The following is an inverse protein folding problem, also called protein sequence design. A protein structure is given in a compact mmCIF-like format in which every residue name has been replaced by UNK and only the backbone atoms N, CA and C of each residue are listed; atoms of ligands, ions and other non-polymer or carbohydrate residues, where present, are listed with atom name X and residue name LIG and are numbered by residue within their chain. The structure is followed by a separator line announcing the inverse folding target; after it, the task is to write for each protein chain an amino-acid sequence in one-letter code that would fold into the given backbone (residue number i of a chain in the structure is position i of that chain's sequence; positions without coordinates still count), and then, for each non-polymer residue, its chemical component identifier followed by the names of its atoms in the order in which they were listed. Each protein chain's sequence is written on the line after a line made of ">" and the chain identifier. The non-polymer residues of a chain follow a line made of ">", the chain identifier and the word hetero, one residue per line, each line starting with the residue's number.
data_IF_059127108381
#
_entry.id   IF_059127108381
#
_cell.length_a   1.000
_cell.length_b   1.000
_cell.length_c   1.000
_cell.angle_alpha   90.00
_cell.angle_beta   90.00
_cell.angle_gamma   90.00
#
_symmetry.space_group_name_H-M   'P 1'
#
loop_
_entity.id
_entity.type
_entity.pdbx_description
1 polymer ?
#
# COMPACT_ATOMS: atom_id res chain seq x y z
N UNK A 1 -11.51 13.00 17.90
CA UNK A 1 -10.89 14.55 17.89
C UNK A 1 -11.77 14.85 19.37
N UNK A 2 -10.13 15.62 20.48
CA UNK A 2 -10.17 15.78 21.75
C UNK A 2 -10.29 17.15 21.92
N UNK A 3 -11.07 17.45 22.82
CA UNK A 3 -11.74 18.88 22.90
C UNK A 3 -10.49 20.09 23.29
N UNK A 4 -10.40 21.07 22.99
CA UNK A 4 -9.38 21.78 22.75
C UNK A 4 -9.18 23.27 21.80
N UNK A 5 -8.57 23.58 21.73
CA UNK A 5 -8.29 24.63 20.96
C UNK A 5 -7.19 24.53 19.91
N UNK A 6 -7.72 24.36 18.47
CA UNK A 6 -6.71 23.62 17.61
C UNK A 6 -6.78 25.04 16.51
N UNK A 7 -5.36 25.30 16.30
CA UNK A 7 -4.85 26.62 16.00
C UNK A 7 -4.15 26.28 14.61
N UNK A 8 -3.99 26.59 13.71
CA UNK A 8 -3.97 27.09 12.28
C UNK A 8 -2.62 27.84 11.97
N UNK A 9 -1.47 27.37 11.12
CA UNK A 9 -0.74 28.37 10.64
C UNK A 9 0.03 27.69 9.19
N UNK A 10 0.29 29.09 8.72
CA UNK A 10 0.24 28.96 7.44
C UNK A 10 1.85 29.82 7.05
N UNK A 11 2.91 29.01 6.44
CA UNK A 11 4.07 29.56 5.99
C UNK A 11 4.66 28.67 5.13
N UNK A 12 6.36 28.59 4.80
CA UNK A 12 6.76 27.80 3.80
C UNK A 12 7.71 27.00 4.65
N UNK A 13 7.49 26.97 5.93
CA UNK A 13 8.14 26.17 7.04
C UNK A 13 8.07 26.38 8.26
N UNK A 14 8.27 25.01 9.35
CA UNK A 14 7.29 25.27 10.61
C UNK A 14 7.82 25.98 11.45
N UNK A 15 8.73 26.25 11.06
CA UNK A 15 9.47 27.48 12.09
C UNK A 15 9.12 29.20 11.83
N UNK A 16 8.94 29.28 10.47
CA UNK A 16 8.50 30.91 10.30
C UNK A 16 7.11 30.77 9.78
N UNK A 17 5.85 29.67 10.14
CA UNK A 17 5.01 29.73 9.85
C UNK A 17 4.36 30.64 10.74
N UNK A 18 3.23 31.34 10.56
CA UNK A 18 1.97 32.38 11.41
C UNK A 18 0.82 31.91 11.84
N UNK A 19 0.28 32.08 12.69
CA UNK A 19 -1.20 31.48 13.48
C UNK A 19 -1.81 32.80 12.35
N UNK A 20 -3.10 32.01 11.65
CA UNK A 20 -3.92 32.48 10.45
C UNK A 20 -5.41 31.83 11.42
N UNK A 21 -5.54 31.46 12.43
CA UNK A 21 -6.67 31.10 13.03
C UNK A 21 -6.67 30.36 13.71
N UNK A 22 -8.00 30.03 14.99
CA UNK A 22 -8.11 28.81 15.35
C UNK A 22 -9.49 27.95 15.94
N UNK A 23 -9.83 27.10 16.03
CA UNK A 23 -11.45 26.98 16.12
C UNK A 23 -11.27 26.13 17.53
N UNK A 24 -11.81 26.07 18.15
CA UNK A 24 -12.13 25.18 19.63
C UNK A 24 -13.40 24.12 19.03
N UNK A 25 -12.65 22.70 19.76
CA UNK A 25 -13.92 22.14 19.20
C UNK A 25 -14.00 21.27 20.71
N UNK A 26 -15.46 20.64 20.71
CA UNK A 26 -15.55 19.91 22.17
C UNK A 26 -15.34 18.27 21.64
N UNK A 27 -15.45 17.70 22.86
CA UNK A 27 -14.45 16.32 22.40
C UNK A 27 -16.10 15.59 21.42
N UNK A 28 -15.33 14.96 20.39
CA UNK A 28 -16.33 14.22 19.23
C UNK A 28 -15.33 13.19 18.89
N UNK A 29 -16.51 12.08 19.42
CA UNK A 29 -16.12 10.86 18.20
C UNK A 29 -16.70 10.57 17.30
N UNK A 30 -15.52 10.46 16.13
CA UNK A 30 -15.33 10.50 14.74
C UNK A 30 -16.05 9.19 14.48
N UNK A 31 -14.86 7.97 14.95
CA UNK A 31 -15.22 6.74 14.43
C UNK A 31 -14.62 5.86 15.81
N UNK A 32 -15.34 4.92 16.29
CA UNK A 32 -14.83 3.51 17.06
C UNK A 32 -14.29 2.47 16.43
N UNK A 33 -12.89 2.28 16.49
CA UNK A 33 -12.11 1.15 15.99
C UNK A 33 -12.21 -0.20 16.98
N UNK A 34 -11.70 -0.77 16.71
CA UNK A 34 -11.45 -1.83 17.72
C UNK A 34 -9.82 -1.92 17.27
N UNK A 35 -9.44 -2.28 18.75
CA UNK A 35 -7.89 -2.76 18.85
C UNK A 35 -7.40 -4.14 18.96
N UNK A 36 -7.15 -3.79 17.02
CA UNK A 36 -7.23 -5.58 16.64
C UNK A 36 -5.39 -5.45 16.60
N UNK A 37 -4.97 -4.41 16.20
CA UNK A 37 -3.49 -4.34 16.28
C UNK A 37 -2.65 -4.31 17.25
N UNK A 38 -3.42 -3.83 18.14
CA UNK A 38 -2.78 -3.62 19.38
C UNK A 38 -2.12 -4.75 19.69
N UNK A 39 -0.51 -4.66 21.32
CA UNK A 39 -0.03 -5.37 21.41
C UNK A 39 -0.93 -6.48 22.70
N UNK A 40 -0.03 -7.39 22.38
CA UNK A 40 -1.25 -8.54 23.43
C UNK A 40 -0.85 -8.52 24.99
N UNK A 41 0.96 -8.13 25.00
CA UNK A 41 1.68 -7.52 26.39
C UNK A 41 1.64 -6.24 26.87
N UNK A 42 1.54 -6.27 28.12
CA UNK A 42 1.33 -4.74 28.63
C UNK A 42 2.52 -4.22 28.39
N UNK A 43 2.87 -3.13 27.73
CA UNK A 43 3.82 -2.10 28.52
C UNK A 43 3.40 -1.02 28.26
N UNK A 44 4.33 0.32 28.41
CA UNK A 44 4.63 2.06 28.66
C UNK A 44 4.72 2.40 27.32
N UNK A 45 3.94 2.86 26.89
CA UNK A 45 4.46 4.29 25.45
C UNK A 45 4.58 5.11 25.70
N UNK A 46 6.00 6.18 25.42
CA UNK A 46 6.72 6.94 25.78
C UNK A 46 5.77 8.26 24.84
N UNK A 47 5.42 9.14 25.68
CA UNK A 47 4.82 10.91 25.08
C UNK A 47 5.54 11.60 25.76
N UNK A 48 5.21 12.81 24.84
CA UNK A 48 5.45 14.30 25.47
C UNK A 48 4.44 14.66 26.41
N UNK A 49 5.22 14.81 27.58
CA UNK A 49 4.38 15.34 28.80
C UNK A 49 4.27 17.21 28.37
N UNK A 50 4.43 17.87 29.72
CA UNK A 50 4.52 19.62 30.05
C UNK A 50 5.65 20.17 29.27
N UNK A 51 4.91 21.08 28.51
CA UNK A 51 6.20 22.13 27.75
C UNK A 51 6.44 23.07 28.68
N UNK A 52 7.89 22.97 29.38
CA UNK A 52 8.77 24.59 29.61
C UNK A 52 9.61 25.17 28.79
N UNK A 53 9.47 26.10 28.32
CA UNK A 53 9.78 26.70 27.31
C UNK A 53 10.52 25.49 25.86
N UNK A 54 9.38 25.12 25.37
CA UNK A 54 9.43 24.18 23.94
C UNK A 54 10.29 23.31 24.52
N UNK A 55 10.85 22.92 25.76
CA UNK A 55 11.22 21.54 25.99
C UNK A 55 9.90 20.57 26.45
N UNK A 56 9.45 19.56 26.17
CA UNK A 56 8.90 18.47 26.63
C UNK A 56 9.49 18.00 27.77
N UNK A 57 9.01 17.33 28.46
CA UNK A 57 9.04 16.33 29.87
C UNK A 57 8.91 15.15 29.22
N UNK A 58 9.41 13.77 29.63
CA UNK A 58 9.51 12.79 29.18
C UNK A 58 8.08 11.81 29.98
N UNK A 59 6.72 12.15 29.55
CA UNK A 59 5.59 11.05 30.12
C UNK A 59 5.31 9.43 29.38
N UNK A 60 4.69 8.74 30.27
CA UNK A 60 4.69 7.08 29.74
C UNK A 60 3.35 6.97 30.76
N UNK A 61 2.70 6.52 29.43
CA UNK A 61 1.19 5.64 29.59
C UNK A 61 0.94 4.46 28.86
N UNK A 62 0.10 3.79 29.70
CA UNK A 62 0.20 2.29 29.14
C UNK A 62 -0.94 2.28 27.41
N UNK A 63 0.07 1.64 27.09
CA UNK A 63 -0.57 1.03 25.72
C UNK A 63 -1.79 0.33 25.49
N UNK A 64 -2.27 0.55 24.67
CA UNK A 64 -3.53 -0.15 24.62
C UNK A 64 -3.91 -1.39 24.28
N UNK A 65 -4.33 -2.24 24.79
CA UNK A 65 -4.74 -3.79 24.68
C UNK A 65 -5.28 -4.53 23.77
N UNK A 66 -4.98 -5.11 22.78
CA UNK A 66 -5.62 -5.57 21.69
C UNK A 66 -7.37 -6.65 22.76
N UNK A 67 -8.53 -5.58 22.00
CA UNK A 67 -9.90 -5.75 22.61
C UNK A 67 -10.36 -6.82 21.58
N UNK A 68 -9.70 -7.60 20.66
CA UNK A 68 -10.34 -8.57 19.73
C UNK A 68 -9.40 -9.52 18.86
N UNK A 69 -9.31 -10.42 19.19
CA UNK A 69 -8.67 -12.14 18.47
C UNK A 69 -8.95 -11.86 17.04
N UNK A 70 -7.59 -11.87 16.51
CA UNK A 70 -7.83 -11.60 14.82
C UNK A 70 -7.95 -13.11 14.13
N UNK A 71 -7.93 -14.10 14.79
CA UNK A 71 -7.79 -15.73 14.34
C UNK A 71 -9.34 -15.86 14.33
N UNK A 72 -10.45 -15.54 15.59
CA UNK A 72 -11.38 -15.54 15.55
C UNK A 72 -12.23 -14.81 13.97
N UNK A 73 -11.84 -13.27 13.95
CA UNK A 73 -12.90 -13.09 12.62
C UNK A 73 -11.81 -13.91 11.55
N UNK A 74 -10.52 -14.74 11.33
CA UNK A 74 -10.29 -14.90 9.88
C UNK A 74 -11.26 -16.06 10.13
N UNK A 75 -11.25 -16.85 11.16
CA UNK A 75 -12.09 -18.30 11.35
C UNK A 75 -13.00 -17.96 10.69
N UNK A 76 -14.20 -16.83 11.11
CA UNK A 76 -15.38 -16.36 10.70
C UNK A 76 -15.34 -16.41 9.06
N UNK A 77 -14.28 -15.88 9.04
CA UNK A 77 -14.52 -15.69 6.80
C UNK A 77 -13.38 -16.89 6.21
N UNK A 78 -13.34 -17.43 7.06
CA UNK A 78 -12.31 -18.89 6.47
C UNK A 78 -13.96 -19.68 5.50
N UNK A 79 -13.18 -19.31 3.84
CA UNK A 79 -14.42 -19.71 2.68
C UNK A 79 -13.79 -21.64 3.11
N UNK A 80 -14.71 -22.35 3.17
CA UNK A 80 -14.54 -23.85 2.83
C UNK A 80 -14.43 -24.15 1.41
N UNK A 81 -13.10 -24.76 1.58
CA UNK A 81 -12.34 -25.33 0.14
C UNK A 81 -13.41 -26.81 0.25
N UNK A 82 -13.87 -26.80 -1.14
CA UNK A 82 -14.54 -27.96 -2.17
C UNK A 82 -13.31 -28.99 -2.53
N UNK A 83 -12.52 -28.61 -2.28
CA UNK A 83 -11.17 -29.33 -2.42
C UNK A 83 -11.12 -29.47 -4.24
N UNK A 84 -10.01 -30.14 -5.00
CA UNK A 84 -10.10 -29.89 -6.22
C UNK A 84 -11.04 -30.99 -7.12
N UNK A 85 -11.50 -30.31 -8.20
CA UNK A 85 -11.95 -31.06 -8.84
C UNK A 85 -11.85 -32.05 -9.73
N UNK A 86 -10.51 -31.63 -9.86
CA UNK A 86 -9.63 -32.50 -11.01
C UNK A 86 -9.70 -31.76 -12.73
N UNK A 87 -9.20 -31.44 -13.72
CA UNK A 87 -9.23 -30.60 -14.85
C UNK A 87 -10.59 -31.29 -15.33
N UNK A 88 -11.14 -29.98 -15.28
CA UNK A 88 -12.64 -30.21 -16.21
C UNK A 88 -12.30 -29.44 -17.38
N UNK A 89 -11.39 -29.18 -17.96
CA UNK A 89 -11.23 -28.15 -19.58
C UNK A 89 -11.65 -27.20 -19.24
N UNK A 90 -11.86 -26.62 -18.43
CA UNK A 90 -12.33 -25.16 -18.31
C UNK A 90 -11.27 -24.05 -18.64
N UNK A 91 -11.63 -23.14 -19.60
CA UNK A 91 -10.85 -22.12 -19.75
C UNK A 91 -11.12 -20.73 -18.47
N UNK A 92 -10.35 -19.48 -18.61
CA UNK A 92 -10.32 -18.44 -18.13
C UNK A 92 -11.90 -17.72 -19.08
N UNK A 93 -11.47 -17.86 -20.20
CA UNK A 93 -12.49 -17.28 -21.23
C UNK A 93 -14.14 -18.05 -21.09
N UNK A 94 -14.58 -18.98 -20.62
CA UNK A 94 -15.33 -19.81 -20.28
C UNK A 94 -15.76 -18.90 -19.11
N UNK A 95 -15.50 -18.46 -18.21
CA UNK A 95 -15.58 -17.66 -17.01
C UNK A 95 -16.53 -16.29 -17.76
N UNK A 96 -15.59 -15.67 -18.46
CA UNK A 96 -15.72 -14.46 -19.24
C UNK A 96 -17.05 -14.13 -20.05
N UNK A 97 -16.70 -15.48 -20.64
CA UNK A 97 -18.19 -15.86 -21.44
C UNK A 97 -19.43 -16.25 -20.53
N UNK A 98 -19.48 -16.36 -19.38
CA UNK A 98 -20.25 -16.80 -18.51
C UNK A 98 -21.07 -18.30 -18.35
N UNK A 99 -20.11 -18.83 -18.69
CA UNK A 99 -20.33 -20.74 -19.59
C UNK A 99 -20.50 -21.34 -18.25
N UNK A 100 -19.32 -20.96 -17.57
CA UNK A 100 -18.95 -21.39 -16.11
C UNK A 100 -18.40 -20.51 -15.01
N UNK A 101 -18.67 -20.17 -13.43
CA UNK A 101 -18.80 -19.65 -12.48
C UNK A 101 -16.91 -19.88 -12.39
N UNK A 102 -16.91 -18.72 -11.54
CA UNK A 102 -15.06 -18.69 -10.96
C UNK A 102 -14.71 -19.63 -9.85
N UNK A 103 -15.89 -20.00 -9.00
CA UNK A 103 -15.77 -21.01 -8.22
C UNK A 103 -15.45 -22.57 -9.03
N UNK A 104 -16.17 -22.84 -10.11
CA UNK A 104 -16.07 -24.36 -11.25
C UNK A 104 -14.94 -24.53 -11.49
N UNK A 105 -14.36 -23.02 -12.09
CA UNK A 105 -13.41 -22.84 -13.02
C UNK A 105 -12.13 -23.44 -12.01
N UNK A 106 -12.07 -21.98 -10.52
CA UNK A 106 -10.93 -22.40 -9.57
C UNK A 106 -10.92 -23.90 -8.88
N UNK A 107 -12.25 -24.56 -9.08
CA UNK A 107 -12.26 -25.82 -8.14
C UNK A 107 -11.06 -26.68 -8.92
N UNK A 108 -10.91 -26.59 -10.47
CA UNK A 108 -10.11 -28.02 -11.25
C UNK A 108 -8.72 -27.56 -11.12
N UNK A 109 -8.35 -26.44 -10.63
CA UNK A 109 -7.06 -26.08 -10.00
C UNK A 109 -6.41 -27.03 -8.83
N UNK A 110 -5.07 -27.31 -9.05
CA UNK A 110 -4.39 -28.02 -7.71
C UNK A 110 -3.83 -26.94 -6.73
N UNK A 111 -3.44 -27.30 -6.12
CA UNK A 111 -3.41 -26.50 -4.86
C UNK A 111 -1.38 -26.41 -5.26
N UNK A 112 -0.62 -27.17 -6.43
CA UNK A 112 0.34 -26.25 -6.83
C UNK A 112 0.19 -25.19 -7.79
N UNK A 113 -1.08 -25.45 -8.64
CA UNK A 113 -1.50 -24.13 -9.29
C UNK A 113 -1.39 -22.98 -8.53
N UNK A 114 -2.26 -23.23 -7.44
CA UNK A 114 -2.88 -22.02 -6.99
C UNK A 114 -1.07 -21.24 -6.13
N UNK A 115 -0.56 -21.66 -5.40
CA UNK A 115 0.89 -21.89 -5.54
C UNK A 115 1.62 -21.16 -6.13
N UNK A 116 1.53 -21.65 -7.48
CA UNK A 116 2.36 -20.81 -8.49
C UNK A 116 1.84 -19.05 -8.79
N UNK A 117 0.37 -19.63 -9.00
CA UNK A 117 -0.34 -18.01 -9.16
C UNK A 117 0.12 -16.95 -8.21
N UNK A 118 -0.13 -17.59 -6.99
CA UNK A 118 0.20 -16.45 -5.71
C UNK A 118 1.61 -16.31 -5.61
N UNK A 119 2.51 -17.22 -5.60
CA UNK A 119 4.02 -16.98 -5.60
C UNK A 119 4.78 -16.23 -6.99
N UNK A 120 4.26 -16.58 -7.74
CA UNK A 120 4.63 -15.67 -8.92
C UNK A 120 6.24 -16.47 -9.45
N UNK A 121 6.99 -15.41 -10.08
CA UNK A 121 8.57 -15.63 -10.33
C UNK A 121 9.24 -14.21 -10.22
N UNK A 122 9.95 -14.01 -9.55
CA UNK A 122 10.76 -12.79 -9.41
C UNK A 122 11.72 -12.03 -10.16
N UNK A 123 11.94 -11.00 -10.10
CA UNK A 123 13.14 -10.39 -10.49
C UNK A 123 13.78 -11.51 -11.96
N UNK A 124 14.03 -11.03 -13.64
CA UNK A 124 14.76 -11.54 -14.26
C UNK A 124 13.77 -13.07 -14.97
N UNK A 125 12.61 -12.81 -14.54
CA UNK A 125 11.73 -14.01 -15.28
C UNK A 125 11.93 -13.42 -16.94
N UNK A 126 12.33 -14.73 -17.57
CA UNK A 126 11.91 -14.42 -19.49
C UNK A 126 10.41 -14.20 -20.03
N UNK A 127 9.36 -14.61 -19.09
CA UNK A 127 8.07 -13.99 -19.36
C UNK A 127 7.65 -12.76 -19.28
N UNK A 128 8.02 -11.79 -18.95
CA UNK A 128 7.64 -10.10 -19.06
C UNK A 128 9.07 -9.53 -19.04
N UNK A 129 8.38 -8.09 -18.93
CA UNK A 129 9.71 -6.98 -19.93
C UNK A 129 10.86 -7.26 -19.16
N UNK A 130 12.24 -7.36 -19.76
CA UNK A 130 13.56 -7.45 -18.93
C UNK A 130 13.59 -5.71 -17.68
N UNK A 131 13.75 -6.60 -16.76
CA UNK A 131 14.31 -5.15 -15.81
C UNK A 131 13.33 -4.79 -14.57
N UNK A 132 12.19 -5.56 -15.23
CA UNK A 132 10.85 -5.79 -13.80
C UNK A 132 11.26 -6.36 -13.13
N UNK A 133 9.96 -6.00 -12.19
CA UNK A 133 10.03 -6.67 -10.94
C UNK A 133 9.69 -8.12 -10.28
N UNK A 134 9.05 -8.47 -11.53
CA UNK A 134 8.32 -10.04 -11.90
C UNK A 134 7.58 -10.44 -12.15
N UNK A 135 6.64 -11.50 -12.73
CA UNK A 135 5.79 -12.17 -13.74
C UNK A 135 4.81 -12.58 -12.45
N UNK A 136 3.40 -12.58 -12.93
CA UNK A 136 2.55 -13.31 -11.69
C UNK A 136 1.78 -14.40 -12.54
N UNK A 137 0.57 -14.41 -12.01
CA UNK A 137 -0.43 -15.77 -12.99
C UNK A 137 0.00 -16.29 -13.57
N UNK A 138 -0.36 -16.25 -14.91
CA UNK A 138 -0.11 -17.73 -15.95
C UNK A 138 1.80 -18.09 -15.79
N UNK A 139 2.37 -18.04 -14.66
CA UNK A 139 4.10 -18.51 -15.34
C UNK A 139 4.32 -20.11 -15.83
N UNK A 140 3.38 -20.86 -15.56
CA UNK A 140 2.86 -22.00 -15.99
C UNK A 140 2.54 -22.63 -16.89
N UNK A 141 3.05 -23.45 -17.91
CA UNK A 141 2.33 -23.41 -18.89
C UNK A 141 0.88 -24.10 -19.31
N UNK A 142 0.95 -25.06 -17.99
CA UNK A 142 -0.77 -25.75 -17.47
C UNK A 142 -1.21 -24.64 -17.20
N UNK A 143 -1.14 -23.61 -16.55
CA UNK A 143 -1.63 -21.62 -16.02
C UNK A 143 -1.95 -21.14 -17.06
N UNK A 144 -0.74 -21.03 -18.35
CA UNK A 144 -1.51 -20.47 -19.58
C UNK A 144 -2.58 -21.60 -20.65
N UNK A 145 -2.13 -22.60 -20.48
CA UNK A 145 -3.30 -23.58 -20.85
C UNK A 145 -4.90 -23.57 -20.03
N UNK A 146 -5.02 -22.91 -19.43
CA UNK A 146 -6.13 -22.43 -18.69
C UNK A 146 -6.75 -21.35 -18.43
N UNK A 147 -5.88 -20.56 -19.79
CA UNK A 147 -6.32 -18.80 -20.35
C UNK A 147 -5.71 -18.25 -19.14
N UNK A 148 -5.26 -18.30 -17.85
CA UNK A 148 -4.68 -17.55 -17.28
C UNK A 148 -3.71 -17.07 -17.65
N UNK A 149 -3.78 -15.25 -17.60
CA UNK A 149 -2.35 -14.66 -18.31
C UNK A 149 -1.20 -14.32 -17.98
N UNK A 150 -0.40 -14.25 -18.10
CA UNK A 150 1.24 -13.70 -17.19
C UNK A 150 1.10 -12.09 -16.95
N UNK A 151 0.83 -11.43 -15.91
CA UNK A 151 1.40 -10.67 -16.15
C UNK A 151 2.25 -9.79 -15.61
N UNK A 152 3.00 -8.95 -15.49
CA UNK A 152 4.09 -7.64 -15.05
C UNK A 152 3.82 -7.25 -13.91
N UNK A 153 4.75 -7.18 -13.14
CA UNK A 153 5.02 -6.33 -12.13
C UNK A 153 6.28 -5.40 -12.15
N UNK A 154 6.38 -3.90 -12.03
CA UNK A 154 7.20 -3.30 -11.74
C UNK A 154 7.57 -2.19 -10.42
N UNK A 155 8.41 -2.31 -10.02
CA UNK A 155 9.04 -1.34 -8.81
C UNK A 155 8.98 0.41 -9.84
N UNK A 156 8.73 1.13 -8.44
CA UNK A 156 8.89 2.58 -8.91
C UNK A 156 8.00 3.25 -8.53
N UNK A 157 7.90 3.81 -7.18
CA UNK A 157 6.32 4.62 -7.07
C UNK A 157 6.77 6.33 -7.34
N UNK A 158 8.24 6.20 -7.71
CA UNK A 158 8.58 7.56 -8.00
C UNK A 158 9.40 7.27 -9.53
N UNK A 159 8.74 6.61 -10.55
CA UNK A 159 9.20 6.22 -12.04
C UNK A 159 9.50 4.76 -11.86
N UNK A 160 9.56 4.18 -13.25
CA UNK A 160 9.22 2.86 -13.01
C UNK A 160 11.01 2.14 -13.19
N UNK A 161 11.29 1.48 -12.39
CA UNK A 161 12.39 0.68 -11.94
C UNK A 161 12.88 -0.35 -12.96
N UNK A 162 13.52 -0.05 -13.82
CA UNK A 162 14.61 -1.28 -14.66
C UNK A 162 15.41 -1.66 -14.35
N UNK A 163 15.81 -2.40 -14.44
CA UNK A 163 17.25 -3.35 -13.73
C UNK A 163 17.69 -3.87 -15.10
N UNK A 164 17.54 -3.73 -16.45
CA UNK A 164 18.25 -4.14 -17.51
C UNK A 164 18.85 -3.05 -18.38
N UNK A 165 19.03 -1.71 -18.05
CA UNK A 165 20.13 -1.02 -19.01
C UNK A 165 18.71 -0.03 -19.93
N UNK A 166 17.80 -0.28 -20.20
CA UNK A 166 16.89 0.07 -20.13
C UNK A 166 15.83 1.59 -19.32
N UNK A 167 15.95 2.50 -19.74
CA UNK A 167 15.67 4.02 -19.32
C UNK A 167 14.15 4.26 -19.69
N UNK A 168 13.74 4.74 -18.06
CA UNK A 168 12.50 5.21 -17.91
C UNK A 168 12.31 6.89 -17.30
N UNK A 169 11.77 7.68 -17.55
CA UNK A 169 11.72 8.81 -16.56
C UNK A 169 11.48 8.89 -15.22
N UNK A 170 12.22 9.78 -14.38
CA UNK A 170 11.81 9.89 -12.97
C UNK A 170 11.01 10.67 -12.73
N UNK A 171 10.00 10.37 -11.91
CA UNK A 171 9.18 11.24 -11.58
C UNK A 171 9.79 11.74 -10.13
N UNK A 172 8.77 12.81 -9.40
CA UNK A 172 9.62 13.55 -8.24
C UNK A 172 9.04 12.66 -6.96
N UNK A 173 9.57 12.50 -6.28
CA UNK A 173 9.03 11.92 -4.92
C UNK A 173 7.72 11.69 -4.09
N UNK A 174 7.67 11.16 -3.45
CA UNK A 174 6.06 11.29 -3.23
C UNK A 174 6.26 12.53 -2.03
N UNK A 175 7.26 12.44 -1.11
CA UNK A 175 7.02 13.62 -0.77
C UNK A 175 7.15 15.01 -0.81
N UNK A 176 7.98 14.71 -2.29
CA UNK A 176 7.64 16.66 -3.32
C UNK A 176 6.68 16.52 -3.87
N UNK A 177 6.02 15.54 -3.91
CA UNK A 177 4.35 15.62 -5.31
C UNK A 177 3.65 16.13 -4.05
N UNK A 178 3.55 15.39 -2.38
CA UNK A 178 2.49 15.63 -1.57
C UNK A 178 2.99 17.47 -1.13
N UNK A 179 3.77 17.86 -0.98
CA UNK A 179 4.18 19.40 -0.96
C UNK A 179 3.56 20.84 -1.69
N UNK A 180 2.62 19.72 -3.11
CA UNK A 180 2.03 20.47 -4.03
C UNK A 180 0.59 21.36 -3.36
N UNK A 181 0.30 20.01 -2.10
CA UNK A 181 -1.64 19.92 -1.85
C UNK A 181 -2.07 19.67 -3.05
N UNK A 182 -1.46 19.45 -4.33
CA UNK A 182 -2.37 19.43 -5.37
C UNK A 182 -2.65 17.71 -5.99
N UNK A 183 -3.55 17.53 -5.27
CA UNK A 183 -4.21 16.21 -6.27
C UNK A 183 -4.27 15.81 -7.86
N UNK A 184 -5.13 16.91 -8.64
CA UNK A 184 -4.88 16.80 -9.04
C UNK A 184 -3.70 16.85 -10.29
N UNK A 185 -2.80 17.66 -10.16
CA UNK A 185 -1.15 17.93 -10.75
C UNK A 185 -1.03 16.57 -10.62
N UNK A 186 -0.69 15.99 -9.08
CA UNK A 186 -0.19 14.24 -8.97
C UNK A 186 -0.67 13.46 -10.16
N UNK A 187 -2.42 13.63 -10.72
CA UNK A 187 -3.16 12.79 -10.65
C UNK A 187 -2.35 12.74 -12.89
N UNK A 188 -2.40 14.03 -13.12
CA UNK A 188 -1.78 14.63 -14.42
C UNK A 188 -0.26 13.83 -14.63
N UNK A 189 0.80 13.99 -13.70
CA UNK A 189 1.41 13.25 -13.61
C UNK A 189 1.99 11.67 -13.89
N UNK A 190 0.82 11.10 -13.23
CA UNK A 190 0.63 9.23 -13.54
C UNK A 190 -0.04 8.91 -14.35
N UNK A 191 -0.48 9.59 -15.31
CA UNK A 191 -0.53 9.72 -16.39
C UNK A 191 -0.23 9.02 -17.46
N UNK A 192 1.35 10.23 -17.07
CA UNK A 192 2.53 9.69 -18.25
C UNK A 192 3.19 8.94 -17.81
N UNK A 193 2.85 8.27 -17.02
CA UNK A 193 3.61 7.00 -15.80
C UNK A 193 2.53 5.69 -16.28
N UNK A 194 1.54 5.97 -16.47
CA UNK A 194 0.42 4.59 -16.97
C UNK A 194 0.92 4.46 -18.39
N UNK A 195 1.22 5.45 -19.29
CA UNK A 195 1.36 5.57 -20.93
C UNK A 195 2.73 4.96 -20.66
N UNK A 196 3.81 5.29 -19.95
CA UNK A 196 5.10 4.57 -20.25
C UNK A 196 4.59 3.11 -19.71
N UNK A 197 4.04 2.69 -18.51
CA UNK A 197 4.15 1.35 -18.04
C UNK A 197 3.12 0.44 -19.56
N UNK A 198 1.95 1.02 -19.64
CA UNK A 198 1.70 0.38 -20.92
C UNK A 198 2.63 0.02 -22.11
N UNK A 199 3.19 1.02 -22.28
CA UNK A 199 4.49 1.10 -23.39
C UNK A 199 5.27 -0.22 -22.89
N UNK A 200 6.03 -0.71 -21.62
CA UNK A 200 6.73 -1.26 -21.28
C UNK A 200 6.11 -2.36 -21.01
N UNK A 201 4.73 -2.51 -21.28
CA UNK A 201 3.89 -3.90 -20.97
C UNK A 201 4.00 -4.33 -19.31
N UNK A 202 3.63 -3.68 -18.73
CA UNK A 202 3.49 -3.14 -17.31
C UNK A 202 2.10 -3.26 -16.90
N UNK A 203 1.53 -3.91 -15.89
CA UNK A 203 0.32 -4.65 -15.83
C UNK A 203 -0.29 -3.91 -14.26
N UNK A 204 1.10 -3.83 -13.50
CA UNK A 204 1.10 -3.33 -11.90
C UNK A 204 2.45 -2.65 -11.80
N UNK A 205 2.14 -1.42 -11.37
CA UNK A 205 2.86 -1.08 -10.43
C UNK A 205 3.37 -1.16 -9.07
N UNK A 206 4.21 -1.44 -8.09
CA UNK A 206 4.47 -1.64 -7.15
C UNK A 206 4.79 -0.25 -6.02
N UNK A 207 3.64 0.10 -6.10
CA UNK A 207 3.15 1.73 -5.63
C UNK A 207 1.61 2.22 -5.78
N UNK A 208 0.98 2.82 -5.03
CA UNK A 208 1.96 4.18 -4.26
C UNK A 208 2.16 3.93 -2.98
N UNK A 209 3.67 4.47 -2.27
CA UNK A 209 4.15 3.83 -1.23
C UNK A 209 2.89 5.11 -0.29
N UNK A 210 2.48 4.55 0.84
CA UNK A 210 1.39 5.41 1.31
C UNK A 210 1.87 4.99 2.76
N UNK A 211 3.04 4.86 3.55
CA UNK A 211 3.51 4.75 4.87
C UNK A 211 3.04 6.39 5.20
N UNK A 212 2.82 6.28 6.42
CA UNK A 212 2.99 7.59 6.81
C UNK A 212 4.25 8.04 7.71
N UNK A 213 4.93 9.19 7.65
CA UNK A 213 6.32 9.98 8.02
C UNK A 213 6.07 9.41 9.40
N UNK A 214 5.89 8.46 9.96
CA UNK A 214 6.29 7.70 11.59
C UNK A 214 7.60 8.89 12.33
N UNK A 215 8.67 8.24 11.71
CA UNK A 215 10.04 8.26 12.34
C UNK A 215 10.81 8.73 10.95
N UNK A 216 10.89 10.00 11.53
CA UNK A 216 12.04 10.93 10.37
C UNK A 216 12.94 10.81 10.28
N UNK A 217 14.24 9.82 10.93
CA UNK A 217 15.41 9.04 10.29
C UNK A 217 14.86 7.68 9.51
N UNK A 218 13.92 7.43 9.14
CA UNK A 218 13.06 6.34 8.25
C UNK A 218 13.99 6.20 6.72
N UNK A 219 14.65 5.71 6.45
CA UNK A 219 15.43 6.15 4.83
C UNK A 219 14.54 5.53 4.00
N UNK A 220 13.24 5.39 3.83
CA UNK A 220 12.45 5.67 2.77
C UNK A 220 11.06 6.46 2.79
N UNK A 221 11.10 7.46 3.36
CA UNK A 221 9.84 8.71 3.62
C UNK A 221 10.37 9.12 2.41
N UNK A 222 11.09 9.14 1.48
CA UNK A 222 11.17 10.25 0.60
C UNK A 222 9.94 10.07 -0.86
N UNK A 223 9.97 8.55 -0.61
CA UNK A 223 8.89 7.93 -1.29
C UNK A 223 7.48 7.58 -0.84
N UNK A 224 7.70 8.19 0.42
CA UNK A 224 5.91 8.17 0.91
C UNK A 224 5.88 9.59 1.11
N UNK A 225 4.47 9.72 0.82
CA UNK A 225 3.37 11.26 1.18
C UNK A 225 3.75 12.25 1.90
N UNK A 226 3.26 11.88 3.21
CA UNK A 226 3.28 12.77 4.27
C UNK A 226 3.37 11.95 5.43
N UNK A 227 2.88 13.11 6.82
CA UNK A 227 2.83 12.32 7.73
C UNK A 227 0.99 12.57 8.39
N UNK A 228 0.41 13.23 7.07
CA UNK A 228 -0.69 13.21 7.30
C UNK A 228 -1.46 12.00 6.64
N UNK A 229 -2.85 11.51 7.51
CA UNK A 229 -2.95 10.33 6.56
C UNK A 229 -4.08 10.61 5.26
N UNK A 230 -4.92 12.11 5.68
CA UNK A 230 -5.67 12.27 4.90
C UNK A 230 -4.98 13.02 3.39
N UNK A 231 -3.90 13.73 3.77
CA UNK A 231 -3.21 14.09 1.98
C UNK A 231 -2.50 13.27 1.46
N UNK A 232 -2.28 11.93 2.51
CA UNK A 232 -1.25 10.74 1.92
C UNK A 232 -2.30 9.59 1.38
N UNK A 233 -3.44 9.54 1.43
CA UNK A 233 -4.98 9.26 0.93
C UNK A 233 -5.07 9.85 -0.17
N UNK A 234 -5.05 11.28 -0.46
CA UNK A 234 -5.60 11.96 -1.54
C UNK A 234 -4.60 12.09 -2.72
N UNK A 235 -3.12 11.86 -2.66
CA UNK A 235 -1.77 11.98 -3.14
C UNK A 235 -2.19 10.21 -3.89
N UNK A 236 -1.95 9.10 -3.12
CA UNK A 236 -2.46 7.64 -3.46
C UNK A 236 -3.55 7.73 -4.65
N UNK A 237 -4.98 7.62 -4.40
CA UNK A 237 -5.91 7.68 -4.56
C UNK A 237 -6.06 8.23 -6.12
N UNK A 238 -5.50 9.53 -6.20
CA UNK A 238 -5.41 10.10 -7.50
C UNK A 238 -4.34 9.73 -8.40
N UNK A 239 -3.17 8.90 -8.06
CA UNK A 239 -2.17 8.09 -8.76
C UNK A 239 -3.00 6.81 -9.18
N UNK A 240 -3.66 6.26 -8.43
CA UNK A 240 -3.99 4.68 -8.56
C UNK A 240 -5.18 5.53 -10.02
N UNK A 241 -6.04 5.80 -9.85
CA UNK A 241 -6.66 6.59 -10.58
C UNK A 241 -6.36 6.81 -12.10
N UNK A 242 -5.59 7.44 -11.99
CA UNK A 242 -4.43 7.86 -13.37
C UNK A 242 -4.23 6.67 -13.97
N UNK A 243 -3.35 5.68 -12.87
CA UNK A 243 -2.91 4.42 -13.66
C UNK A 243 -4.20 3.86 -14.39
N UNK A 244 -5.26 3.59 -13.67
CA UNK A 244 -6.31 2.55 -13.89
C UNK A 244 -6.93 3.30 -15.54
N UNK A 245 -6.96 4.89 -16.08
CA UNK A 245 -7.22 5.14 -17.20
C UNK A 245 -6.57 4.43 -18.17
N UNK A 246 -5.14 3.47 -17.91
CA UNK A 246 -4.35 2.85 -18.79
C UNK A 246 -4.46 1.62 -18.46
N UNK A 247 -5.44 1.10 -17.72
CA UNK A 247 -5.29 -0.57 -17.73
C UNK A 247 -4.42 -0.59 -16.99
N UNK A 248 -3.41 -0.29 -16.01
CA UNK A 248 -2.64 -0.54 -15.12
C UNK A 248 -3.11 -0.63 -13.70
N UNK A 249 -2.77 -1.30 -12.98
CA UNK A 249 -3.16 -1.20 -11.59
C UNK A 249 -2.11 -0.89 -10.50
N UNK A 250 -2.13 -0.09 -9.44
CA UNK A 250 -1.41 0.08 -8.61
C UNK A 250 -1.39 -1.76 -7.39
N UNK A 251 -0.23 -0.93 -6.63
CA UNK A 251 -0.46 -2.07 -5.35
C UNK A 251 0.56 -1.26 -4.49
N UNK A 252 -0.66 -1.02 -3.47
CA UNK A 252 -0.31 0.10 -2.73
C UNK A 252 0.96 -0.85 -1.43
N UNK A 253 1.84 0.10 -1.26
CA UNK A 253 2.89 -0.10 -0.36
C UNK A 253 3.43 0.31 0.66
N UNK A 254 4.17 0.49 2.06
CA UNK A 254 4.16 -1.25 2.44
C UNK A 254 3.26 -1.52 3.44
N UNK A 255 1.81 -2.17 3.09
CA UNK A 255 0.69 -1.88 3.94
C UNK A 255 0.73 -2.57 4.83
N UNK A 256 1.69 -2.74 6.34
CA UNK A 256 1.60 -1.40 7.01
C UNK A 256 2.63 -1.27 7.55
N UNK A 257 2.94 0.02 7.87
CA UNK A 257 3.67 0.15 9.04
C UNK A 257 5.26 0.17 9.33
N UNK A 258 5.83 0.35 7.70
CA UNK A 258 7.12 0.26 7.45
C UNK A 258 7.99 1.63 8.29
N UNK A 259 7.84 1.87 9.18
CA UNK A 259 8.36 3.11 10.00
C UNK A 259 9.65 3.20 10.49
N UNK A 260 10.61 2.54 9.88
CA UNK A 260 11.91 1.92 9.91
C UNK A 260 12.12 1.16 9.00
N UNK A 261 13.59 1.46 8.35
CA UNK A 261 14.90 0.66 7.68
C UNK A 261 15.26 -0.51 8.45
N UNK A 262 16.09 0.56 9.41
CA UNK A 262 16.90 -0.13 10.50
C UNK A 262 16.84 -1.79 11.01
N UNK A 263 17.02 -2.60 10.49
CA UNK A 263 16.54 -4.01 11.45
C UNK A 263 15.07 -4.42 11.00
N UNK A 264 14.50 -3.72 9.59
CA UNK A 264 13.04 -4.23 9.33
C UNK A 264 12.58 -5.77 8.94
N UNK A 265 13.77 -6.42 9.00
CA UNK A 265 13.26 -8.04 9.24
C UNK A 265 13.42 -8.74 10.45
N UNK A 266 13.88 -7.59 11.75
CA UNK A 266 13.49 -8.19 13.04
C UNK A 266 12.33 -7.30 14.12
N UNK A 267 12.15 -6.43 13.09
CA UNK A 267 11.08 -5.18 13.93
C UNK A 267 9.65 -5.21 14.13
N UNK A 268 9.18 -5.26 15.54
CA UNK A 268 7.58 -5.19 15.15
C UNK A 268 7.35 -4.12 15.41
N UNK A 269 6.48 -3.72 14.65
CA UNK A 269 5.61 -2.39 14.34
C UNK A 269 4.27 -2.70 15.45
N UNK A 270 4.04 -2.17 16.33
CA UNK A 270 3.12 -1.66 17.61
C UNK A 270 2.12 -0.48 17.09
N UNK A 271 0.95 -1.04 16.50
CA UNK A 271 -0.15 -0.23 16.11
C UNK A 271 -1.42 -0.63 17.44
N UNK A 272 -2.31 0.26 17.17
CA UNK A 272 -3.90 0.57 17.62
C UNK A 272 -5.12 0.10 16.99
#
# INVERSE_FOLDING_TARGET
>A
LEAGEYTFYIGTDVSSAKKVGSVTLEETVVEQLEEACAPVMAFDRLRPGTSEGGVYTKEYEPAPLRTVNPMDRRNEKLVKSEGCTGDKGYKLSDVAEGKVTMDEFLAQLTDADLCCIVRGEGMCSPKVTPGTAGAFGGVTKRLLDFGIPTGCCADGPSGIRMDCGTHAFAMPNGTLMACTFDPELVGELYEYEGLELRKNKVDTLLGPGINIHRHPLNGRNFEYFSEDPLLTGEMAAAQLLALHKYGVTGTIKHFACNSQEFHRHDVEAVIS
#
